data_IF_880440772926
#
_entry.id   IF_880440772926
#
_cell.length_a   1.000
_cell.length_b   1.000
_cell.length_c   1.000
_cell.angle_alpha   90.00
_cell.angle_beta   90.00
_cell.angle_gamma   90.00
#
_symmetry.space_group_name_H-M   'P 1'
#
loop_
_entity.id
_entity.type
_entity.pdbx_description
1 polymer ?
#
# COMPACT_ATOMS: atom_id res chain seq x y z
N UNK A 1 15.34 7.89 7.05
CA UNK A 1 15.39 9.44 6.54
C UNK A 1 15.11 9.08 4.87
N UNK A 2 16.11 8.10 4.15
CA UNK A 2 16.19 8.25 2.75
C UNK A 2 15.24 8.04 2.22
N UNK A 3 14.17 6.74 2.30
CA UNK A 3 12.81 6.44 2.15
C UNK A 3 11.95 7.55 1.63
N UNK A 4 11.92 8.68 3.06
CA UNK A 4 11.11 9.37 3.15
C UNK A 4 10.79 10.59 2.45
N UNK A 5 12.13 10.99 1.74
CA UNK A 5 12.27 12.13 1.36
C UNK A 5 11.00 12.33 -0.01
N UNK A 6 11.46 11.52 -0.83
CA UNK A 6 10.76 11.64 -2.02
C UNK A 6 9.33 11.50 -1.91
N UNK A 7 8.37 10.98 -1.07
CA UNK A 7 7.17 10.74 -1.37
C UNK A 7 6.41 12.32 -0.37
N UNK A 8 7.36 13.05 0.16
CA UNK A 8 6.94 14.90 0.26
C UNK A 8 7.01 15.49 -0.80
N UNK A 9 7.71 15.43 -1.72
CA UNK A 9 7.79 15.83 -3.17
C UNK A 9 6.36 15.29 -3.84
N UNK A 10 5.52 14.33 -3.11
CA UNK A 10 4.10 14.24 -3.67
C UNK A 10 2.48 14.04 -2.89
N UNK A 11 3.01 15.15 -1.94
CA UNK A 11 2.28 15.77 -0.77
C UNK A 11 1.24 16.46 -1.34
N UNK A 12 0.06 15.84 -0.68
CA UNK A 12 -1.32 17.62 -0.69
C UNK A 12 -1.04 17.99 0.35
N UNK A 13 -1.05 19.21 0.53
CA UNK A 13 -1.61 19.76 2.17
C UNK A 13 -3.03 20.04 2.07
N UNK A 14 -3.78 19.53 3.17
CA UNK A 14 -4.88 20.08 4.00
C UNK A 14 -4.90 21.51 4.49
N UNK A 15 -6.17 21.97 3.78
CA UNK A 15 -6.17 23.01 4.91
C UNK A 15 -7.65 22.83 5.57
N UNK A 16 -7.72 23.17 7.09
CA UNK A 16 -9.03 23.03 8.01
C UNK A 16 -9.45 24.49 8.47
N UNK A 17 -10.61 25.06 8.12
CA UNK A 17 -11.20 25.47 9.28
C UNK A 17 -11.89 25.78 10.04
N UNK A 18 -10.73 26.32 11.10
CA UNK A 18 -12.03 26.22 12.24
C UNK A 18 -13.01 27.04 12.02
N UNK A 19 -14.72 26.58 12.77
CA UNK A 19 -15.89 27.10 12.79
C UNK A 19 -16.28 26.68 13.82
N UNK A 20 -17.68 27.21 14.51
CA UNK A 20 -18.12 26.90 15.41
C UNK A 20 -18.64 25.56 15.29
N UNK A 21 -19.02 24.70 16.34
CA UNK A 21 -19.42 23.68 17.03
C UNK A 21 -20.87 23.57 17.20
N UNK A 22 -21.48 22.24 16.47
CA UNK A 22 -22.85 22.71 16.58
C UNK A 22 -23.01 21.97 18.06
N UNK A 23 -24.13 22.57 18.50
CA UNK A 23 -24.94 22.37 19.99
C UNK A 23 -25.27 20.75 19.65
N UNK A 24 -24.74 19.64 20.26
CA UNK A 24 -24.76 18.15 20.92
C UNK A 24 -24.15 17.69 19.94
N UNK A 25 -23.41 18.50 19.09
CA UNK A 25 -22.41 17.56 18.27
C UNK A 25 -21.18 17.40 19.20
N UNK A 26 -20.63 15.74 19.60
CA UNK A 26 -19.34 15.52 20.57
C UNK A 26 -18.07 15.51 19.89
N UNK A 27 -17.07 15.51 20.59
CA UNK A 27 -15.87 15.84 19.29
C UNK A 27 -15.90 14.30 18.81
N UNK A 28 -14.85 14.31 17.60
CA UNK A 28 -15.51 13.04 17.11
C UNK A 28 -14.58 14.02 15.55
N UNK A 29 -14.35 12.49 14.52
CA UNK A 29 -13.65 12.92 12.81
C UNK A 29 -15.16 12.17 12.96
N UNK A 30 -15.74 12.86 11.12
CA UNK A 30 -16.77 12.85 10.90
C UNK A 30 -16.26 13.09 9.48
N UNK A 31 -16.35 12.11 8.42
CA UNK A 31 -16.57 12.24 6.59
C UNK A 31 -17.80 11.22 6.42
N UNK A 32 -18.12 11.96 5.02
CA UNK A 32 -19.51 11.66 4.39
C UNK A 32 -20.06 12.21 3.25
N UNK A 33 -20.70 12.09 2.97
CA UNK A 33 -22.15 12.98 1.76
C UNK A 33 -22.66 13.12 2.17
N UNK A 34 -23.17 14.80 1.68
CA UNK A 34 -24.09 15.43 1.65
C UNK A 34 -24.69 15.81 0.88
N UNK A 35 -26.34 15.43 0.99
CA UNK A 35 -26.87 15.26 -0.47
C UNK A 35 -27.29 16.78 -0.79
N UNK A 36 -27.73 17.76 0.07
CA UNK A 36 -27.80 19.17 0.54
C UNK A 36 -26.92 20.31 -0.11
N UNK A 37 -25.56 19.65 -0.29
CA UNK A 37 -24.51 20.34 -0.95
C UNK A 37 -23.91 19.46 -1.85
N UNK A 38 -24.50 18.61 -2.33
CA UNK A 38 -23.65 17.44 -3.32
C UNK A 38 -22.35 17.25 -3.25
N UNK A 39 -22.21 17.11 -2.19
CA UNK A 39 -20.43 17.06 -1.69
C UNK A 39 -19.91 16.29 -1.05
N UNK A 40 -18.57 15.52 -0.76
CA UNK A 40 -18.10 15.00 0.70
C UNK A 40 -17.73 16.10 1.64
N UNK A 41 -18.13 15.69 2.89
CA UNK A 41 -17.58 16.72 4.09
C UNK A 41 -16.63 15.64 4.83
N UNK A 42 -15.74 16.74 4.82
CA UNK A 42 -14.68 15.94 6.51
C UNK A 42 -14.70 17.15 7.15
N UNK A 43 -14.55 16.33 8.95
CA UNK A 43 -14.33 17.85 10.33
C UNK A 43 -14.20 16.74 10.80
N UNK A 44 -13.51 17.44 12.03
CA UNK A 44 -13.56 16.65 12.81
C UNK A 44 -13.55 18.15 14.17
N UNK A 45 -14.24 17.46 15.08
CA UNK A 45 -14.25 18.43 17.07
C UNK A 45 -13.75 17.72 17.71
N UNK A 46 -12.74 18.76 18.53
CA UNK A 46 -11.82 18.61 19.87
C UNK A 46 -11.81 19.61 20.71
N UNK A 47 -12.02 18.91 21.55
CA UNK A 47 -11.91 20.55 22.79
C UNK A 47 -13.41 21.45 22.60
N UNK A 48 -14.78 20.81 22.06
CA UNK A 48 -15.73 21.55 21.52
C UNK A 48 -15.38 22.71 20.56
N UNK A 49 -14.60 22.45 19.82
CA UNK A 49 -13.97 23.61 18.40
C UNK A 49 -14.71 22.43 17.24
N UNK A 50 -14.63 23.15 16.29
CA UNK A 50 -15.16 21.91 14.68
C UNK A 50 -14.20 22.51 13.82
N UNK A 51 -13.06 21.53 12.87
CA UNK A 51 -12.46 22.02 11.94
C UNK A 51 -12.85 21.11 10.61
N UNK A 52 -13.28 22.02 9.76
CA UNK A 52 -13.85 21.58 8.52
C UNK A 52 -12.71 21.73 7.14
N UNK A 53 -12.63 20.51 7.03
CA UNK A 53 -11.66 20.45 5.92
C UNK A 53 -12.27 21.06 4.25
N UNK A 54 -11.88 22.45 4.32
CA UNK A 54 -12.10 23.31 3.65
C UNK A 54 -11.20 23.41 2.20
N UNK A 55 -10.29 22.80 2.02
CA UNK A 55 -9.28 22.54 0.67
C UNK A 55 -8.46 21.71 0.36
N UNK A 56 -8.16 21.31 0.07
CA UNK A 56 -6.46 20.55 -0.53
C UNK A 56 -6.10 21.15 -1.75
N UNK A 57 -4.52 21.45 -1.26
CA UNK A 57 -3.87 22.43 -2.10
C UNK A 57 -2.02 21.82 -2.36
N UNK A 58 -1.73 21.94 -3.14
CA UNK A 58 -0.31 21.60 -3.86
C UNK A 58 0.66 21.93 -2.38
N UNK A 59 0.97 21.24 -1.70
CA UNK A 59 1.90 21.29 -0.22
C UNK A 59 3.32 22.64 -0.77
N UNK A 60 3.56 23.49 0.51
CA UNK A 60 4.77 24.57 0.43
C UNK A 60 5.80 23.18 -0.29
N UNK A 61 6.16 22.06 -0.17
CA UNK A 61 7.88 21.45 -0.30
C UNK A 61 7.31 20.28 -1.59
N UNK A 62 5.92 20.77 -2.27
CA UNK A 62 5.61 19.73 -3.23
C UNK A 62 6.31 19.86 -4.41
N UNK A 63 7.13 19.28 -5.33
CA UNK A 63 7.04 18.97 -6.35
C UNK A 63 7.12 17.70 -7.31
N UNK A 64 6.09 17.26 -7.63
CA UNK A 64 5.35 15.79 -8.17
C UNK A 64 6.15 15.35 -9.53
N UNK A 65 7.13 16.73 -9.61
CA UNK A 65 7.86 16.10 -10.75
C UNK A 65 9.44 14.73 -10.28
N UNK A 66 9.29 15.75 -9.22
CA UNK A 66 10.80 14.80 -8.54
C UNK A 66 10.14 13.73 -8.80
N UNK A 67 9.22 13.51 -7.78
CA UNK A 67 8.37 11.69 -7.11
C UNK A 67 8.09 10.99 -8.27
N UNK A 68 7.69 11.86 -9.53
CA UNK A 68 6.97 10.85 -10.82
C UNK A 68 8.31 10.28 -11.22
N UNK A 69 9.52 11.62 -11.27
CA UNK A 69 10.83 10.62 -12.05
C UNK A 69 11.74 10.04 -11.29
N UNK A 70 11.20 9.96 -10.15
CA UNK A 70 12.10 9.08 -8.98
C UNK A 70 11.07 7.45 -9.44
N UNK A 71 9.92 7.35 -9.14
CA UNK A 71 9.28 5.97 -9.49
C UNK A 71 9.39 5.87 -10.86
N UNK A 72 9.11 6.43 -11.43
CA UNK A 72 9.72 6.31 -13.27
C UNK A 72 11.04 5.47 -13.14
N UNK A 73 12.29 6.53 -12.75
CA UNK A 73 13.65 5.76 -12.79
C UNK A 73 13.68 4.42 -11.97
N UNK A 74 12.69 3.97 -10.96
CA UNK A 74 13.34 2.66 -10.69
C UNK A 74 12.22 1.61 -10.82
N UNK A 75 10.63 1.87 -11.98
CA UNK A 75 10.21 1.07 -12.90
C UNK A 75 11.01 0.56 -13.83
N UNK A 76 11.82 1.34 -14.27
CA UNK A 76 12.76 1.33 -15.43
C UNK A 76 13.82 0.56 -15.39
N UNK A 77 14.42 0.95 -13.85
CA UNK A 77 15.59 -0.13 -13.36
C UNK A 77 15.01 -1.81 -12.85
N UNK A 78 13.94 -2.03 -12.49
CA UNK A 78 13.14 -3.02 -12.84
C UNK A 78 12.59 -3.85 -13.59
N UNK A 79 12.43 -3.06 -14.68
CA UNK A 79 11.91 -3.62 -16.22
C UNK A 79 13.42 -4.26 -16.59
N UNK A 80 14.36 -3.35 -16.52
CA UNK A 80 16.01 -3.64 -16.65
C UNK A 80 16.37 -4.97 -16.28
N UNK A 81 16.30 -5.57 -14.89
CA UNK A 81 16.26 -6.64 -14.75
C UNK A 81 15.45 -7.73 -14.98
N UNK A 82 14.40 -7.58 -15.47
CA UNK A 82 13.21 -8.74 -15.84
C UNK A 82 13.72 -8.78 -17.25
N UNK A 83 13.86 -7.65 -18.02
CA UNK A 83 14.13 -8.18 -19.06
C UNK A 83 15.54 -9.28 -19.22
N UNK A 84 16.93 -8.73 -18.58
CA UNK A 84 18.08 -9.38 -18.03
C UNK A 84 18.29 -10.63 -17.39
N UNK A 85 16.93 -11.17 -16.49
CA UNK A 85 16.90 -12.13 -16.17
C UNK A 85 16.06 -13.07 -17.51
N UNK A 86 15.51 -12.14 -18.22
CA UNK A 86 14.68 -13.19 -19.47
C UNK A 86 13.21 -12.84 -18.55
N UNK A 87 11.93 -13.13 -19.38
CA UNK A 87 10.66 -12.75 -18.38
C UNK A 87 10.35 -14.20 -18.53
N UNK A 88 10.42 -15.05 -18.91
CA UNK A 88 10.34 -16.58 -18.94
C UNK A 88 10.48 -17.13 -17.49
N UNK A 89 12.01 -16.58 -17.01
CA UNK A 89 12.47 -16.93 -15.53
C UNK A 89 11.95 -15.56 -14.42
N UNK A 90 10.81 -15.36 -14.62
CA UNK A 90 10.61 -14.27 -13.70
C UNK A 90 9.21 -14.70 -13.33
N UNK A 91 8.69 -14.91 -11.88
CA UNK A 91 7.75 -15.84 -11.20
C UNK A 91 7.30 -14.40 -10.57
N UNK A 92 7.72 -13.46 -10.36
CA UNK A 92 7.30 -12.22 -9.42
C UNK A 92 8.22 -11.09 -9.32
N UNK A 93 7.64 -9.91 -9.58
CA UNK A 93 7.84 -8.68 -8.94
C UNK A 93 7.21 -7.96 -8.37
N UNK A 94 7.65 -6.69 -7.44
CA UNK A 94 6.93 -6.12 -6.80
C UNK A 94 8.00 -4.46 -6.48
N UNK A 95 8.11 -4.00 -6.27
CA UNK A 95 8.54 -2.52 -6.80
C UNK A 95 10.21 -2.30 -6.68
N UNK A 96 10.93 -3.27 -5.94
CA UNK A 96 12.44 -3.29 -5.95
C UNK A 96 12.69 -4.70 -5.67
N UNK A 97 12.23 -5.40 -5.59
CA UNK A 97 12.26 -6.72 -5.99
C UNK A 97 11.79 -7.98 -7.13
N UNK A 98 12.31 -9.25 -7.57
CA UNK A 98 12.43 -9.75 -8.27
C UNK A 98 12.13 -11.34 -7.92
N UNK A 99 11.28 -12.39 -8.26
CA UNK A 99 11.57 -14.02 -7.71
C UNK A 99 12.28 -14.47 -9.50
N UNK A 100 12.98 -15.38 -9.43
CA UNK A 100 13.52 -16.15 -10.75
C UNK A 100 14.22 -17.48 -10.41
N UNK A 101 13.89 -18.33 -11.42
CA UNK A 101 15.07 -19.16 -11.06
C UNK A 101 15.83 -19.59 -11.29
N UNK A 102 16.93 -20.80 -11.27
CA UNK A 102 18.38 -20.56 -11.19
C UNK A 102 18.52 -19.61 -12.37
N UNK A 103 18.21 -20.23 -13.82
CA UNK A 103 18.60 -19.63 -14.89
C UNK A 103 18.59 -18.05 -14.65
N UNK A 104 17.89 -17.59 -14.68
CA UNK A 104 17.20 -16.01 -14.40
C UNK A 104 18.20 -15.35 -13.52
N UNK A 105 18.20 -16.15 -11.96
CA UNK A 105 20.08 -16.02 -11.07
C UNK A 105 20.85 -15.59 -11.90
N UNK A 106 21.38 -16.92 -12.68
CA UNK A 106 22.68 -16.47 -13.47
C UNK A 106 22.72 -15.20 -14.19
N UNK A 107 21.94 -14.97 -14.95
CA UNK A 107 21.62 -14.29 -15.84
C UNK A 107 22.01 -12.96 -15.16
N UNK A 108 21.56 -12.70 -13.45
CA UNK A 108 21.94 -11.37 -13.08
C UNK A 108 22.48 -11.06 -12.13
N UNK A 109 23.79 -12.21 -12.12
CA UNK A 109 24.86 -12.17 -11.26
C UNK A 109 25.31 -10.90 -11.19
N UNK A 110 26.06 -10.15 -12.34
CA UNK A 110 26.37 -9.21 -12.49
C UNK A 110 25.64 -7.54 -11.94
N UNK A 111 25.09 -7.95 -11.83
CA UNK A 111 23.37 -6.90 -11.25
C UNK A 111 23.48 -7.13 -9.66
N UNK A 112 23.94 -8.63 -8.79
CA UNK A 112 23.79 -8.61 -7.70
C UNK A 112 25.23 -8.38 -7.01
N UNK A 113 24.76 -7.37 -5.47
CA UNK A 113 26.34 -6.77 -4.90
C UNK A 113 25.91 -6.40 -3.67
N UNK A 114 25.55 -7.35 -2.82
CA UNK A 114 25.03 -7.10 -1.26
C UNK A 114 25.91 -5.97 -0.47
N UNK A 115 25.11 -4.88 -0.36
CA UNK A 115 26.01 -3.62 0.48
C UNK A 115 25.88 -2.75 -0.56
N UNK A 116 26.07 -2.49 -1.53
CA UNK A 116 26.26 -1.56 -2.81
C UNK A 116 24.99 -1.17 -3.15
N UNK A 117 24.48 0.47 -3.28
CA UNK A 117 23.77 1.14 -3.35
C UNK A 117 23.21 0.74 -5.10
N UNK A 118 21.84 0.41 -5.49
CA UNK A 118 21.25 0.11 -6.40
C UNK A 118 21.55 -0.92 -7.22
N UNK A 119 22.18 -2.00 -6.17
CA UNK A 119 22.69 -3.23 -6.65
C UNK A 119 21.45 -3.99 -6.19
N UNK A 120 21.49 -5.28 -6.21
CA UNK A 120 20.36 -6.34 -6.22
C UNK A 120 21.58 -7.11 -4.98
N UNK A 121 20.17 -7.85 -4.20
CA UNK A 121 20.78 -8.87 -3.15
C UNK A 121 20.06 -10.14 -2.79
N UNK A 122 20.40 -11.12 -3.13
CA UNK A 122 19.52 -12.14 -2.31
C UNK A 122 19.24 -12.39 -1.02
N UNK A 123 18.05 -12.47 -0.93
CA UNK A 123 16.77 -12.31 0.42
C UNK A 123 16.64 -13.61 0.70
N UNK A 124 16.37 -14.69 -0.42
CA UNK A 124 16.19 -16.14 -0.12
C UNK A 124 16.41 -16.95 -1.36
N UNK A 125 16.23 -18.29 -0.65
CA UNK A 125 16.00 -19.10 -1.97
C UNK A 125 15.20 -20.39 -1.46
N UNK A 126 14.76 -20.62 -1.89
CA UNK A 126 13.01 -21.92 -1.92
C UNK A 126 13.11 -22.78 -3.01
N UNK A 127 12.40 -24.25 -2.85
CA UNK A 127 12.55 -25.37 -3.48
C UNK A 127 11.28 -24.99 -3.74
N UNK A 128 10.39 -24.19 -3.10
CA UNK A 128 9.05 -23.80 -3.65
C UNK A 128 8.62 -22.76 -3.26
N UNK A 129 8.00 -22.04 -4.24
CA UNK A 129 6.65 -20.87 -4.60
C UNK A 129 5.89 -21.07 -4.66
N UNK A 130 4.89 -20.47 -4.09
CA UNK A 130 3.25 -20.43 -4.51
C UNK A 130 2.43 -19.20 -4.72
N UNK A 131 2.07 -18.34 -5.55
CA UNK A 131 1.97 -17.12 -5.83
C UNK A 131 0.02 -17.28 -5.87
N UNK A 132 -0.79 -16.93 -5.00
CA UNK A 132 -1.78 -16.67 -5.30
C UNK A 132 -2.19 -15.12 -6.01
N UNK A 133 -1.85 -13.90 -5.94
CA UNK A 133 -1.94 -12.73 -5.62
C UNK A 133 -0.84 -11.47 -5.43
N UNK A 134 -0.66 -10.40 -5.23
CA UNK A 134 0.25 -9.13 -5.25
C UNK A 134 0.51 -9.27 -4.15
N UNK A 135 1.49 -9.61 -3.70
CA UNK A 135 1.75 -10.03 -1.80
C UNK A 135 0.81 -10.67 -1.26
N UNK A 136 0.44 -11.88 -2.12
CA UNK A 136 -0.02 -12.79 -1.47
C UNK A 136 0.84 -14.37 -1.82
N UNK A 137 1.90 -14.94 -0.94
CA UNK A 137 2.44 -16.15 -1.62
C UNK A 137 3.44 -16.55 -0.59
N UNK A 138 3.67 -17.71 -0.73
CA UNK A 138 4.13 -18.43 0.09
C UNK A 138 5.77 -19.25 -0.78
N UNK A 139 6.83 -18.55 0.18
CA UNK A 139 8.56 -18.70 0.12
C UNK A 139 8.99 -19.84 1.03
N UNK A 140 8.90 -20.61 0.21
CA UNK A 140 9.17 -21.64 0.90
C UNK A 140 8.66 -21.95 2.56
N UNK A 141 8.93 -21.53 3.70
CA UNK A 141 8.07 -21.28 4.76
C UNK A 141 8.24 -19.99 5.35
N UNK A 142 7.84 -19.11 4.43
CA UNK A 142 7.99 -17.77 4.83
C UNK A 142 6.10 -17.70 4.28
N UNK A 143 5.51 -17.19 4.90
CA UNK A 143 4.07 -16.23 4.05
C UNK A 143 4.02 -14.83 3.91
N UNK A 144 3.45 -14.34 3.30
CA UNK A 144 3.29 -13.08 3.14
C UNK A 144 1.88 -12.91 2.30
N UNK A 145 1.21 -12.17 2.79
CA UNK A 145 -0.27 -11.65 2.86
C UNK A 145 -0.44 -10.01 2.73
N UNK A 146 -0.86 -9.37 1.98
CA UNK A 146 -0.98 -7.82 1.83
C UNK A 146 -1.86 -7.69 2.76
N UNK A 147 -1.17 -6.72 3.56
CA UNK A 147 -2.07 -5.87 4.77
C UNK A 147 -2.42 -7.03 6.24
N UNK A 148 -1.78 -8.12 5.92
CA UNK A 148 -2.37 -9.46 7.68
C UNK A 148 -0.75 -9.17 7.64
N UNK A 149 -0.75 -9.30 9.21
CA UNK A 149 0.48 -8.94 9.77
C UNK A 149 0.60 -10.43 10.00
N UNK A 150 2.57 -10.31 10.18
CA UNK A 150 2.84 -11.86 10.35
C UNK A 150 2.13 -12.54 11.90
N UNK A 151 2.28 -11.81 12.56
CA UNK A 151 1.45 -12.41 14.25
C UNK A 151 -0.29 -12.43 14.00
N UNK A 152 -0.78 -12.45 12.83
CA UNK A 152 -1.78 -12.56 12.69
C UNK A 152 -2.51 -14.14 13.10
N UNK A 153 -3.73 -14.22 13.57
CA UNK A 153 -3.91 -15.23 13.65
C UNK A 153 -5.19 -15.75 12.73
N UNK A 154 -4.95 -17.57 12.22
CA UNK A 154 -5.59 -17.81 11.04
C UNK A 154 -6.82 -17.81 11.38
N UNK A 155 -8.07 -17.77 11.52
CA UNK A 155 -9.24 -17.97 12.09
C UNK A 155 -10.74 -18.90 11.06
N UNK A 156 -9.86 -19.01 9.61
CA UNK A 156 -10.47 -19.69 8.55
C UNK A 156 -10.16 -19.97 7.47
N UNK A 157 -10.38 -20.42 6.38
CA UNK A 157 -10.24 -20.81 5.05
C UNK A 157 -9.97 -18.95 4.70
N UNK A 158 -8.77 -18.35 3.95
CA UNK A 158 -8.95 -17.12 3.29
C UNK A 158 -9.07 -16.47 4.36
N UNK A 159 -9.31 -16.20 6.41
CA UNK A 159 -9.77 -15.13 6.74
C UNK A 159 -8.73 -15.22 8.09
N UNK A 160 -8.38 -13.99 8.23
CA UNK A 160 -6.94 -13.40 9.39
C UNK A 160 -7.55 -13.04 10.61
N UNK A 161 -7.99 -13.09 11.79
CA UNK A 161 -7.81 -12.02 12.81
C UNK A 161 -6.10 -10.86 12.98
N UNK A 162 -6.77 -9.90 12.97
CA UNK A 162 -5.06 -8.83 13.13
C UNK A 162 -6.16 -7.51 14.38
N UNK A 163 -5.00 -7.08 14.86
CA UNK A 163 -5.28 -5.94 15.59
C UNK A 163 -5.25 -4.72 14.66
N UNK A 164 -6.06 -3.67 15.14
CA UNK A 164 -5.81 -2.59 14.66
C UNK A 164 -5.96 -1.53 16.02
N UNK A 165 -5.17 -0.84 15.72
CA UNK A 165 -4.91 0.19 16.84
C UNK A 165 -5.58 1.34 16.51
N UNK A 166 -6.49 1.64 17.69
CA UNK A 166 -7.16 3.11 17.31
C UNK A 166 -6.47 4.14 17.49
N UNK A 167 -6.68 4.81 16.62
CA UNK A 167 -6.49 6.25 16.56
C UNK A 167 -7.07 7.10 16.93
N UNK A 168 -6.16 8.43 17.26
CA UNK A 168 -7.18 9.72 18.10
C UNK A 168 -8.19 9.75 17.90
N UNK A 169 -8.62 10.30 16.79
CA UNK A 169 -9.71 10.39 15.76
C UNK A 169 -11.37 9.55 16.50
N UNK A 170 -10.76 8.05 16.13
CA UNK A 170 -11.16 7.10 16.89
C UNK A 170 -11.83 7.27 18.15
N UNK A 171 -10.62 7.14 19.32
CA UNK A 171 -10.88 7.39 20.73
C UNK A 171 -11.83 8.38 20.65
N UNK A 172 -11.67 9.43 20.46
CA UNK A 172 -12.31 10.23 20.44
C UNK A 172 -13.77 10.15 20.04
N UNK A 173 -14.22 9.65 18.77
CA UNK A 173 -15.71 9.41 18.41
C UNK A 173 -16.28 8.16 19.96
N UNK A 174 -15.20 6.81 20.73
CA UNK A 174 -16.14 6.44 21.56
C UNK A 174 -16.25 6.96 22.72
N UNK A 175 -15.49 8.55 22.97
CA UNK A 175 -15.32 8.70 24.32
C UNK A 175 -14.94 8.17 24.91
N UNK A 176 -13.61 7.48 23.81
CA UNK A 176 -12.07 7.27 24.58
C UNK A 176 -11.16 7.93 25.20
N UNK A 177 -10.91 8.98 25.13
CA UNK A 177 -9.96 10.27 25.76
C UNK A 177 -9.29 9.71 26.82
N UNK A 178 -9.65 8.83 28.02
CA UNK A 178 -8.81 8.61 28.62
C UNK A 178 -8.41 7.14 28.91
N UNK A 179 -7.14 6.87 29.29
CA UNK A 179 -6.56 5.16 29.49
C UNK A 179 -5.85 5.43 27.84
N UNK A 180 -5.64 3.58 28.15
CA UNK A 180 -4.72 2.88 27.09
C UNK A 180 -5.32 3.32 25.35
N UNK A 181 -4.35 3.16 24.69
CA UNK A 181 -5.09 2.93 23.30
C UNK A 181 -5.24 1.26 23.31
N UNK A 182 -6.85 1.75 22.97
CA UNK A 182 -7.20 0.36 21.98
C UNK A 182 -6.64 -0.19 21.69
N UNK A 183 -7.01 -1.62 20.94
CA UNK A 183 -6.33 -2.38 20.47
C UNK A 183 -7.70 -3.61 19.67
N UNK A 184 -7.84 -3.48 18.89
CA UNK A 184 -9.40 -3.99 18.27
C UNK A 184 -8.83 -5.24 17.24
N UNK A 185 -9.48 -6.19 17.43
CA UNK A 185 -9.76 -6.99 16.44
C UNK A 185 -10.06 -6.94 15.52
N UNK A 186 -9.73 -7.41 13.96
CA UNK A 186 -10.35 -6.82 12.87
C UNK A 186 -9.87 -8.48 12.12
N UNK A 187 -11.00 -8.50 10.99
CA UNK A 187 -11.21 -9.91 10.38
C UNK A 187 -10.92 -9.14 9.16
N UNK A 188 -9.85 -9.64 8.25
CA UNK A 188 -9.90 -9.48 6.79
C UNK A 188 -10.19 -11.08 6.15
N UNK A 189 -10.99 -11.25 5.08
CA UNK A 189 -11.32 -12.06 4.10
C UNK A 189 -10.22 -11.87 3.12
N UNK A 190 -9.18 -12.60 2.81
CA UNK A 190 -8.76 -12.82 1.47
C UNK A 190 -9.57 -13.32 0.42
N UNK A 191 -9.62 -12.36 -0.65
CA UNK A 191 -10.09 -12.44 -2.26
C UNK A 191 -8.56 -13.25 -3.16
N UNK A 192 -8.39 -13.82 -3.18
CA UNK A 192 -7.32 -14.71 -3.84
C UNK A 192 -8.11 -14.60 -5.93
N UNK A 193 -7.96 -13.83 -6.33
CA UNK A 193 -8.60 -13.08 -7.35
C UNK A 193 -7.76 -12.14 -7.53
N UNK A 194 -7.31 -12.42 -8.89
CA UNK A 194 -6.32 -11.06 -10.07
C UNK A 194 -7.46 -10.56 -10.67
N UNK A 195 -7.13 -9.20 -10.03
CA UNK A 195 -8.09 -8.29 -10.78
C UNK A 195 -7.43 -7.25 -11.89
N UNK A 196 -6.06 -7.50 -12.02
CA UNK A 196 -5.14 -6.57 -12.86
C UNK A 196 -4.38 -6.84 -14.32
N UNK A 197 -5.72 -7.78 -14.27
CA UNK A 197 -5.04 -8.69 -15.73
C UNK A 197 -5.78 -9.74 -16.22
N UNK A 198 -5.62 -10.74 -17.32
CA UNK A 198 -6.15 -11.89 -17.85
C UNK A 198 -4.54 -12.45 -17.18
N UNK A 199 -5.44 -13.57 -16.33
CA UNK A 199 -4.50 -14.83 -15.74
C UNK A 199 -4.50 -15.96 -16.53
N UNK A 200 -3.91 -16.24 -17.42
CA UNK A 200 -3.06 -17.64 -18.32
C UNK A 200 -3.21 -18.98 -17.62
N UNK A 201 -3.84 -19.74 -18.08
CA UNK A 201 -4.06 -21.41 -17.32
C UNK A 201 -2.41 -21.80 -16.65
N UNK A 202 -1.38 -21.48 -17.87
CA UNK A 202 0.26 -21.50 -16.83
C UNK A 202 0.50 -20.90 -15.86
N UNK A 203 -0.64 -19.49 -15.43
CA UNK A 203 -0.83 -18.67 -13.93
C UNK A 203 0.26 -16.87 -14.68
N UNK A 204 0.34 -16.79 -16.11
CA UNK A 204 1.27 -15.92 -16.51
C UNK A 204 0.30 -14.43 -16.84
N UNK A 205 0.55 -13.67 -16.45
CA UNK A 205 -0.68 -12.72 -16.31
C UNK A 205 -0.21 -11.38 -17.75
N UNK A 206 -1.59 -11.40 -18.47
CA UNK A 206 -1.04 -10.50 -19.50
C UNK A 206 -1.88 -9.02 -19.15
N UNK A 207 -1.65 -7.92 -19.67
CA UNK A 207 -2.32 -7.07 -18.98
C UNK A 207 -3.88 -6.89 -19.81
N UNK A 208 -4.62 -5.92 -19.31
CA UNK A 208 -5.83 -5.43 -20.28
C UNK A 208 -5.21 -4.82 -21.63
N UNK A 209 -5.88 -5.32 -22.77
CA UNK A 209 -5.81 -4.39 -23.94
C UNK A 209 -7.02 -3.91 -23.97
N UNK A 210 -6.74 -2.23 -24.01
CA UNK A 210 -7.84 -1.52 -24.45
C UNK A 210 -7.93 -1.54 -25.76
N UNK A 211 -9.18 -1.84 -26.60
CA UNK A 211 -9.16 -1.35 -27.77
C UNK A 211 -9.48 -0.11 -28.10
N UNK A 212 -8.60 0.49 -29.00
CA UNK A 212 -8.52 1.69 -29.93
C UNK A 212 -10.03 1.60 -30.60
N UNK A 213 -11.73 1.81 -29.62
CA UNK A 213 -12.31 2.29 -30.67
C UNK A 213 -12.37 3.85 -30.32
N UNK A 214 -11.74 4.89 -31.22
CA UNK A 214 -12.16 5.82 -31.87
C UNK A 214 -13.56 6.01 -32.39
#
# INVERSE_FOLDING_TARGET
MLNSLYGKFGTWAQEWKETENVEGEIDGAYKGWSDSLDREFEYFIIGGKRYELSGKHESFNSFPLVAATITSAARITLWKWLVKAGLDHVYYCDTDSLMTDPPGTNRLASSVAAGRLGKLKIEGVTRKLEIYSPKDYVFGRERKIKGVRKDAKRVGPNTWSTYKFVGLRGAIRRGEMKGLVRVLPVIKHLDHTYHKGVVASSGVVSPFVLGEDC
#
